data_IF_970701211732
#
_entry.id   IF_970701211732
#
_cell.length_a   1.000
_cell.length_b   1.000
_cell.length_c   1.000
_cell.angle_alpha   90.00
_cell.angle_beta   90.00
_cell.angle_gamma   90.00
#
_symmetry.space_group_name_H-M   'P 1'
#
loop_
_entity.id
_entity.type
_entity.pdbx_description
1 polymer ?
#
# COMPACT_ATOMS: atom_id res chain seq x y z
N UNK A 1 -6.20 18.91 16.04
CA UNK A 1 -6.96 19.32 14.84
C UNK A 1 -5.88 20.01 13.90
N UNK A 2 -4.48 20.50 14.11
CA UNK A 2 -3.45 20.78 13.48
C UNK A 2 -2.87 19.48 13.45
N UNK A 3 -2.89 18.45 13.73
CA UNK A 3 -1.94 17.10 13.23
C UNK A 3 -2.51 16.77 12.10
N UNK A 4 -4.00 16.86 11.81
CA UNK A 4 -4.49 15.86 11.07
C UNK A 4 -4.28 16.51 9.48
N UNK A 5 -3.76 17.72 9.23
CA UNK A 5 -3.62 19.07 8.27
C UNK A 5 -2.40 18.55 7.79
N UNK A 6 -1.24 17.30 8.60
CA UNK A 6 -0.31 17.17 7.91
C UNK A 6 -0.73 15.27 7.20
N UNK A 7 -1.82 15.21 7.06
CA UNK A 7 -2.38 13.74 6.58
C UNK A 7 -2.85 14.27 5.49
N UNK A 8 -2.68 13.43 3.92
CA UNK A 8 -3.19 13.43 2.69
C UNK A 8 -3.57 12.23 2.38
N UNK A 9 -4.40 12.27 1.53
CA UNK A 9 -4.84 10.38 0.68
C UNK A 9 -4.10 10.95 -0.64
N UNK A 10 -3.33 9.68 -1.16
CA UNK A 10 -2.74 9.78 -1.91
C UNK A 10 -3.69 8.64 -2.95
N UNK A 11 -4.40 9.14 -3.81
CA UNK A 11 -4.88 8.37 -5.04
C UNK A 11 -4.42 7.33 -6.15
N UNK A 12 -4.26 6.25 -6.24
CA UNK A 12 -3.64 5.73 -7.65
C UNK A 12 -4.66 5.02 -8.40
N UNK A 13 -5.22 5.97 -9.96
CA UNK A 13 -5.90 5.02 -10.51
C UNK A 13 -5.38 4.29 -11.97
N UNK A 14 -5.15 3.54 -12.35
CA UNK A 14 -4.47 2.70 -12.78
C UNK A 14 -5.62 1.59 -14.15
N UNK A 15 -5.76 1.99 -15.37
CA UNK A 15 -6.43 1.22 -16.44
C UNK A 15 -5.04 0.57 -17.08
N UNK A 16 -5.29 -0.76 -17.36
CA UNK A 16 -4.80 -1.74 -18.43
C UNK A 16 -5.14 -2.50 -19.58
N UNK A 17 -4.93 -2.46 -20.79
CA UNK A 17 -5.77 -3.14 -21.76
C UNK A 17 -5.48 -4.88 -21.44
N UNK A 18 -6.52 -5.26 -21.93
CA UNK A 18 -6.90 -6.98 -21.58
C UNK A 18 -5.80 -7.58 -23.14
N UNK A 19 -4.58 -8.78 -22.47
CA UNK A 19 -3.82 -9.15 -23.43
C UNK A 19 -4.36 -10.09 -23.57
N UNK A 20 -5.42 -10.34 -23.47
CA UNK A 20 -6.14 -12.23 -23.85
C UNK A 20 -8.01 -11.68 -24.60
N UNK A 21 -8.28 -12.66 -25.26
CA UNK A 21 -9.24 -12.40 -26.28
C UNK A 21 -10.10 -13.80 -25.61
N UNK A 22 -10.89 -13.75 -25.96
CA UNK A 22 -11.95 -14.95 -25.64
C UNK A 22 -12.38 -15.82 -27.15
N UNK A 23 -12.57 -16.77 -27.05
CA UNK A 23 -12.62 -17.62 -28.23
C UNK A 23 -14.31 -18.29 -28.45
N UNK A 24 -15.64 -17.18 -28.77
CA UNK A 24 -16.70 -17.74 -28.02
C UNK A 24 -17.27 -19.09 -29.25
N UNK A 25 -16.49 -19.12 -30.22
CA UNK A 25 -17.15 -20.08 -31.17
C UNK A 25 -16.36 -21.75 -30.75
N UNK A 26 -15.33 -21.51 -30.24
CA UNK A 26 -14.71 -22.64 -29.21
C UNK A 26 -15.33 -23.20 -28.20
N UNK A 27 -15.38 -22.17 -27.60
CA UNK A 27 -17.18 -22.42 -26.39
C UNK A 27 -17.77 -23.29 -26.21
N UNK A 28 -18.77 -22.80 -27.72
CA UNK A 28 -19.99 -23.30 -28.35
C UNK A 28 -19.64 -25.16 -28.75
N UNK A 29 -18.53 -25.44 -29.27
CA UNK A 29 -18.03 -26.73 -29.70
C UNK A 29 -17.41 -27.17 -28.32
N UNK A 30 -16.81 -27.12 -27.73
CA UNK A 30 -16.56 -27.61 -26.03
C UNK A 30 -17.91 -28.04 -25.44
N UNK A 31 -18.81 -27.37 -25.30
CA UNK A 31 -20.07 -27.51 -24.74
C UNK A 31 -20.75 -28.26 -25.59
N UNK A 32 -20.52 -28.31 -26.95
CA UNK A 32 -21.49 -29.59 -27.78
C UNK A 32 -21.70 -30.77 -27.56
N UNK A 33 -19.76 -31.07 -27.10
CA UNK A 33 -19.11 -32.42 -27.36
C UNK A 33 -19.33 -32.83 -26.14
N UNK A 34 -18.83 -31.60 -24.47
CA UNK A 34 -19.10 -32.37 -23.44
C UNK A 34 -20.93 -32.10 -22.82
N UNK A 35 -21.74 -31.89 -23.62
CA UNK A 35 -22.68 -31.60 -23.17
C UNK A 35 -23.32 -30.75 -22.14
N UNK A 36 -22.77 -29.62 -21.97
CA UNK A 36 -22.47 -28.92 -20.81
C UNK A 36 -23.16 -27.52 -21.07
N UNK A 37 -24.13 -26.95 -20.18
CA UNK A 37 -24.75 -25.54 -20.94
C UNK A 37 -23.00 -24.40 -21.36
N UNK A 38 -23.35 -23.94 -21.99
CA UNK A 38 -22.27 -22.42 -21.86
C UNK A 38 -22.66 -21.64 -20.68
N UNK A 39 -23.50 -21.34 -20.20
CA UNK A 39 -23.30 -20.40 -19.06
C UNK A 39 -22.47 -20.87 -18.09
N UNK A 40 -22.63 -22.12 -18.21
CA UNK A 40 -21.65 -22.85 -17.10
C UNK A 40 -19.84 -23.09 -16.94
N UNK A 41 -19.52 -22.49 -18.55
CA UNK A 41 -17.89 -22.56 -18.57
C UNK A 41 -17.66 -21.86 -19.29
N UNK A 42 -16.59 -21.09 -18.67
CA UNK A 42 -15.56 -19.95 -19.09
C UNK A 42 -15.30 -20.15 -20.81
N UNK A 43 -15.08 -19.17 -21.80
CA UNK A 43 -14.43 -19.06 -23.35
C UNK A 43 -13.39 -20.00 -22.84
N UNK A 44 -12.78 -20.34 -23.65
CA UNK A 44 -11.40 -20.63 -23.83
C UNK A 44 -11.02 -18.89 -24.26
N UNK A 45 -9.54 -18.58 -23.97
CA UNK A 45 -8.99 -17.46 -24.51
C UNK A 45 -7.73 -17.39 -24.72
N UNK A 46 -7.18 -16.65 -25.68
CA UNK A 46 -5.80 -16.77 -26.31
C UNK A 46 -5.15 -15.29 -25.79
N UNK A 47 -3.92 -15.38 -26.03
CA UNK A 47 -3.15 -14.41 -25.31
C UNK A 47 -2.53 -13.89 -27.12
N UNK A 48 -3.30 -12.61 -26.98
CA UNK A 48 -2.89 -11.48 -28.17
C UNK A 48 -1.71 -11.11 -28.33
N UNK A 49 -1.98 -10.47 -27.12
CA UNK A 49 -0.13 -9.12 -26.91
C UNK A 49 0.60 -10.10 -26.07
N UNK A 50 2.08 -10.66 -26.25
CA UNK A 50 3.25 -11.21 -26.15
C UNK A 50 4.57 -10.41 -26.42
N UNK A 51 4.25 -9.22 -25.11
CA UNK A 51 5.57 -8.34 -25.50
C UNK A 51 6.13 -7.68 -24.02
N UNK A 52 7.52 -7.55 -23.97
CA UNK A 52 8.53 -7.08 -22.26
C UNK A 52 7.88 -6.08 -22.42
N UNK A 53 8.26 -5.05 -23.34
CA UNK A 53 7.78 -3.84 -23.28
C UNK A 53 6.16 -3.67 -22.41
N UNK A 54 5.23 -4.42 -22.71
CA UNK A 54 3.90 -4.07 -22.16
C UNK A 54 4.48 -4.83 -20.36
N UNK A 55 4.90 -6.09 -20.14
CA UNK A 55 5.66 -6.46 -18.86
C UNK A 55 6.01 -5.07 -18.38
N UNK A 56 7.01 -4.57 -18.92
CA UNK A 56 8.01 -3.44 -18.21
C UNK A 56 6.45 -2.41 -17.42
N UNK A 57 5.67 -1.84 -18.89
CA UNK A 57 4.84 -1.02 -18.47
C UNK A 57 3.69 -1.47 -17.22
N UNK A 58 3.23 -2.44 -17.41
CA UNK A 58 2.51 -2.94 -16.43
C UNK A 58 3.06 -2.81 -14.89
N UNK A 59 4.44 -2.91 -14.97
CA UNK A 59 5.67 -3.22 -13.57
C UNK A 59 5.14 -1.93 -12.96
N UNK A 60 5.36 -0.66 -13.93
CA UNK A 60 5.89 0.66 -13.59
C UNK A 60 4.54 1.02 -13.08
N UNK A 61 3.27 0.67 -13.74
CA UNK A 61 1.88 0.83 -13.15
C UNK A 61 1.87 0.42 -12.27
N UNK A 62 1.85 -0.67 -11.64
CA UNK A 62 1.20 -1.69 -10.22
C UNK A 62 2.79 -1.75 -9.55
N UNK A 63 4.12 -0.55 -9.55
CA UNK A 63 5.09 -0.15 -8.86
C UNK A 63 4.49 0.57 -7.99
N UNK A 64 3.62 1.88 -8.30
CA UNK A 64 3.52 2.86 -7.55
C UNK A 64 2.54 2.32 -6.07
N UNK A 65 1.60 1.53 -6.11
CA UNK A 65 1.02 1.39 -4.49
C UNK A 65 1.89 0.40 -3.81
N UNK A 66 2.86 -0.70 -4.40
CA UNK A 66 3.55 -0.86 -3.25
C UNK A 66 4.73 0.62 -2.57
N UNK A 67 5.26 0.96 -3.98
CA UNK A 67 6.08 2.06 -3.37
C UNK A 67 5.31 3.19 -2.19
N UNK A 68 3.38 3.06 -2.10
CA UNK A 68 3.23 4.37 -1.07
C UNK A 68 3.08 3.10 0.32
N UNK A 69 2.59 2.53 0.06
CA UNK A 69 1.81 1.18 1.05
C UNK A 69 3.27 0.48 2.17
N UNK A 70 4.20 0.12 1.22
CA UNK A 70 5.04 -0.65 1.88
C UNK A 70 6.53 0.19 1.87
N UNK A 71 6.49 1.08 1.70
CA UNK A 71 8.17 2.15 1.50
C UNK A 71 9.19 1.02 0.96
N UNK A 72 9.01 0.60 -0.44
CA UNK A 72 9.63 0.30 -1.26
C UNK A 72 9.66 0.85 -2.28
N UNK A 73 11.76 0.88 -2.33
CA UNK A 73 12.64 2.03 -3.56
C UNK A 73 11.81 1.94 -4.48
N UNK A 74 11.72 2.93 -4.73
CA UNK A 74 10.99 3.78 -5.86
C UNK A 74 12.31 3.50 -7.44
N UNK A 75 11.62 4.33 -8.67
CA UNK A 75 12.03 4.02 -9.68
C UNK A 75 12.99 5.16 -9.41
N UNK A 76 13.04 6.22 -9.05
CA UNK A 76 13.96 7.15 -8.50
C UNK A 76 15.00 6.87 -7.62
N UNK A 77 14.93 5.67 -6.89
CA UNK A 77 16.28 5.05 -5.80
C UNK A 77 15.40 5.66 -4.31
N UNK A 78 14.23 6.39 -4.42
CA UNK A 78 13.87 6.89 -2.81
C UNK A 78 13.19 6.50 -2.41
N UNK A 79 12.83 6.12 -0.50
CA UNK A 79 11.87 5.44 0.47
C UNK A 79 11.32 5.98 0.86
N UNK A 80 10.07 5.82 0.86
CA UNK A 80 8.76 6.45 2.11
C UNK A 80 9.05 6.09 3.08
N UNK A 81 8.12 6.78 4.48
CA UNK A 81 7.91 5.66 5.14
C UNK A 81 6.17 4.89 4.76
N UNK A 82 6.17 3.94 5.35
CA UNK A 82 4.80 2.88 4.98
C UNK A 82 3.93 3.59 5.16
N UNK A 83 3.15 3.93 3.98
CA UNK A 83 1.60 4.53 4.49
C UNK A 83 0.00 3.20 5.00
N UNK A 84 -0.59 4.03 5.13
CA UNK A 84 -1.66 3.36 5.87
C UNK A 84 -2.53 3.15 4.45
N UNK A 85 -2.73 2.31 4.60
CA UNK A 85 -4.37 1.52 3.06
C UNK A 85 -5.63 2.56 3.82
N UNK A 86 -6.42 2.94 2.57
CA UNK A 86 -7.64 2.85 3.00
C UNK A 86 -8.47 2.38 2.33
N UNK A 87 -9.24 1.78 3.54
CA UNK A 87 -10.33 0.44 3.09
C UNK A 87 -11.33 0.57 1.79
N UNK A 88 -11.77 1.26 2.09
CA UNK A 88 -13.15 1.85 1.07
C UNK A 88 -12.90 2.49 0.30
N UNK A 89 -11.37 2.61 -0.38
CA UNK A 89 -11.08 3.18 -1.85
C UNK A 89 -10.11 2.55 -2.03
N UNK A 90 -10.22 1.64 -3.22
CA UNK A 90 -9.28 0.77 -3.98
C UNK A 90 -8.37 2.05 -4.23
N UNK A 91 -7.04 1.27 -4.31
CA UNK A 91 -5.32 1.99 -4.87
C UNK A 91 -5.27 3.47 -3.58
N UNK A 92 -6.32 3.83 -2.63
CA UNK A 92 -5.70 5.13 -1.84
C UNK A 92 -5.03 4.93 -1.13
N UNK A 93 -4.44 5.48 -0.45
CA UNK A 93 -3.63 5.50 0.63
C UNK A 93 -2.58 6.84 1.68
N UNK A 94 -3.16 6.40 2.96
CA UNK A 94 -2.72 7.49 3.82
C UNK A 94 -1.15 8.15 3.76
N UNK A 95 -0.82 9.26 3.59
CA UNK A 95 0.52 9.44 3.42
C UNK A 95 0.58 10.53 4.48
N UNK A 96 2.08 11.13 4.75
CA UNK A 96 2.47 12.62 5.82
C UNK A 96 2.74 13.28 4.08
N UNK A 97 1.86 14.94 4.43
CA UNK A 97 1.76 15.99 3.38
C UNK A 97 3.49 15.90 3.23
N UNK A 98 4.83 15.81 4.01
CA UNK A 98 6.38 16.13 3.90
C UNK A 98 6.71 14.85 2.69
N UNK A 99 6.06 14.14 2.54
CA UNK A 99 6.16 13.19 1.47
C UNK A 99 5.81 13.69 0.29
N UNK A 100 4.77 14.42 0.17
CA UNK A 100 4.39 14.72 -1.00
C UNK A 100 5.41 15.07 -2.36
N UNK A 101 5.99 15.51 -2.37
CA UNK A 101 7.22 16.12 -3.39
C UNK A 101 7.68 14.88 -3.84
N UNK A 102 8.20 13.92 -3.26
CA UNK A 102 9.01 12.62 -3.10
C UNK A 102 7.79 11.53 -3.97
N UNK A 103 6.76 11.74 -3.65
CA UNK A 103 5.85 11.00 -4.39
C UNK A 103 5.66 11.68 -5.74
N UNK A 104 5.48 13.09 -5.93
CA UNK A 104 5.22 13.63 -7.12
C UNK A 104 6.49 12.61 -7.82
N UNK A 105 7.71 13.22 -7.55
CA UNK A 105 8.63 13.00 -8.21
C UNK A 105 8.65 11.46 -8.57
N UNK A 106 8.48 10.87 -7.66
CA UNK A 106 8.40 9.53 -8.13
C UNK A 106 7.27 8.88 -9.51
N UNK A 107 5.91 8.97 -9.35
CA UNK A 107 5.14 9.29 -9.87
C UNK A 107 5.25 9.95 -11.75
N UNK A 108 5.87 11.25 -11.64
CA UNK A 108 6.23 11.99 -12.64
C UNK A 108 7.50 10.79 -13.46
N UNK A 109 8.04 10.11 -12.83
CA UNK A 109 9.31 8.99 -13.54
C UNK A 109 8.92 8.01 -14.06
N UNK A 110 7.89 7.66 -13.30
CA UNK A 110 7.09 6.48 -13.96
C UNK A 110 6.20 6.77 -14.82
N UNK A 111 5.66 7.86 -14.63
CA UNK A 111 5.22 8.46 -16.23
C UNK A 111 5.53 8.85 -17.92
N UNK A 112 6.57 9.22 -17.11
CA UNK A 112 7.84 9.86 -18.14
C UNK A 112 8.49 8.03 -18.95
N UNK A 113 8.49 7.57 -18.41
CA UNK A 113 9.35 5.86 -18.62
C UNK A 113 8.18 5.32 -19.25
N UNK A 114 6.70 5.18 -18.51
CA UNK A 114 5.55 4.81 -19.36
C UNK A 114 5.22 4.92 -20.19
N UNK A 115 4.94 6.06 -20.72
CA UNK A 115 4.94 7.28 -22.10
C UNK A 115 5.91 6.62 -23.09
N UNK A 116 7.22 6.82 -22.68
CA UNK A 116 8.95 6.13 -23.86
C UNK A 116 7.86 4.62 -24.18
N UNK A 117 7.87 4.00 -22.99
CA UNK A 117 7.89 2.68 -23.55
C UNK A 117 6.25 2.64 -24.08
N UNK A 118 5.25 2.90 -23.93
CA UNK A 118 4.07 3.09 -24.86
C UNK A 118 4.29 3.72 -26.29
N UNK A 119 5.33 4.66 -26.32
CA UNK A 119 5.60 4.90 -28.28
C UNK A 119 6.51 3.51 -28.65
N UNK A 120 7.07 3.08 -27.79
CA UNK A 120 7.85 1.74 -28.09
C UNK A 120 7.11 0.75 -28.14
N UNK A 121 6.20 0.50 -27.86
CA UNK A 121 4.84 -0.38 -28.03
C UNK A 121 4.12 -0.12 -29.05
N UNK A 122 3.93 0.90 -29.65
CA UNK A 122 2.94 2.08 -30.45
C UNK A 122 4.03 1.74 -31.95
N UNK A 123 5.21 1.49 -31.94
CA UNK A 123 5.81 1.58 -33.16
C UNK A 123 6.16 0.32 -33.48
N UNK A 124 5.80 -0.45 -32.67
CA UNK A 124 5.77 -2.27 -32.60
C UNK A 124 4.82 -2.99 -32.73
N UNK A 125 3.70 -2.64 -32.50
CA UNK A 125 2.50 -3.11 -32.54
C UNK A 125 2.13 -3.96 -33.31
N UNK A 126 2.07 -3.37 -34.66
CA UNK A 126 1.65 -4.15 -35.90
C UNK A 126 2.33 -5.57 -35.96
N UNK A 127 3.40 -5.41 -36.15
CA UNK A 127 4.81 -6.54 -36.01
C UNK A 127 4.76 -7.17 -34.52
N UNK A 128 4.24 -7.06 -33.73
CA UNK A 128 4.14 -8.05 -32.62
C UNK A 128 2.15 -8.86 -32.77
N UNK A 129 1.54 -8.01 -33.45
CA UNK A 129 0.35 -8.58 -33.04
C UNK A 129 0.51 -9.84 -34.62
N UNK A 130 1.04 -9.43 -35.57
CA UNK A 130 1.02 -10.38 -37.37
C UNK A 130 1.87 -11.87 -36.71
N UNK A 131 2.70 -11.13 -35.90
CA UNK A 131 4.10 -12.68 -35.81
C UNK A 131 2.79 -13.91 -34.97
N UNK A 132 2.00 -12.73 -33.64
CA UNK A 132 1.50 -13.33 -32.83
C UNK A 132 0.32 -14.26 -33.53
N UNK A 133 -0.33 -13.65 -34.55
CA UNK A 133 -1.51 -14.63 -35.19
C UNK A 133 -0.61 -15.16 -36.14
N UNK A 134 0.43 -15.50 -36.70
CA UNK A 134 0.52 -16.15 -36.96
C UNK A 134 1.47 -17.17 -36.04
N UNK A 135 1.70 -17.16 -34.96
CA UNK A 135 1.74 -18.19 -34.07
C UNK A 135 0.71 -19.29 -33.69
N UNK A 136 -0.82 -18.41 -33.41
CA UNK A 136 -1.53 -18.73 -33.07
C UNK A 136 -2.29 -19.99 -34.15
N UNK A 137 -1.98 -19.11 -35.43
CA UNK A 137 -2.38 -20.35 -36.91
C UNK A 137 -3.69 -20.07 -37.17
N UNK A 138 -4.63 -21.15 -37.26
CA UNK A 138 -6.05 -20.87 -37.72
C UNK A 138 -7.03 -20.58 -36.42
N UNK A 139 -6.64 -19.97 -35.44
CA UNK A 139 -7.68 -19.31 -34.53
C UNK A 139 -7.22 -17.99 -34.34
N UNK A 140 -6.71 -17.70 -35.30
CA UNK A 140 -6.34 -16.14 -35.46
C UNK A 140 -7.83 -15.33 -36.46
N UNK A 141 -8.54 -16.08 -36.89
CA UNK A 141 -9.63 -15.64 -37.79
C UNK A 141 -10.55 -15.69 -36.62
N UNK A 142 -10.78 -16.20 -35.48
CA UNK A 142 -11.48 -15.84 -34.57
C UNK A 142 -11.54 -14.93 -33.46
N UNK A 143 -9.94 -14.30 -33.19
CA UNK A 143 -9.94 -13.55 -32.73
C UNK A 143 -10.02 -11.72 -33.04
N UNK A 144 -10.77 -11.28 -32.30
CA UNK A 144 -10.81 -9.40 -32.62
C UNK A 144 -9.53 -9.25 -31.64
N UNK A 145 -9.08 -8.49 -32.77
CA UNK A 145 -7.39 -7.84 -32.48
C UNK A 145 -7.80 -6.26 -32.28
N UNK A 146 -7.36 -5.18 -31.47
CA UNK A 146 -8.46 -4.12 -30.70
C UNK A 146 -6.93 -3.01 -31.98
N UNK A 147 -7.65 -1.91 -32.39
CA UNK A 147 -6.32 -0.79 -33.08
C UNK A 147 -5.59 -0.63 -32.46
N UNK A 148 -4.40 -0.29 -32.47
CA UNK A 148 -3.60 0.10 -31.81
C UNK A 148 -3.43 1.08 -31.19
N UNK A 149 -4.31 2.40 -31.56
CA UNK A 149 -5.09 3.27 -31.01
C UNK A 149 -5.79 3.14 -29.64
N UNK A 150 -6.65 2.18 -29.83
CA UNK A 150 -7.47 1.33 -28.57
C UNK A 150 -7.02 0.63 -27.85
N UNK A 151 -5.59 0.13 -28.07
CA UNK A 151 -4.84 -0.69 -27.12
C UNK A 151 -3.68 0.46 -26.27
N UNK A 152 -3.08 1.54 -27.16
CA UNK A 152 -2.59 2.01 -25.94
C UNK A 152 -3.91 3.55 -25.55
N UNK A 153 -5.00 3.88 -25.44
CA UNK A 153 -5.96 4.28 -24.75
C UNK A 153 -6.39 3.65 -23.59
N UNK A 154 -6.31 2.58 -23.66
CA UNK A 154 -6.63 1.67 -22.62
C UNK A 154 -5.71 1.65 -21.83
N UNK A 155 -4.61 2.03 -21.84
CA UNK A 155 -3.71 2.76 -20.47
C UNK A 155 -3.92 3.86 -19.64
N UNK A 156 -4.06 4.02 -18.38
CA UNK A 156 -4.27 4.65 -17.81
C UNK A 156 -3.26 5.11 -16.30
N UNK A 157 -2.84 6.21 -15.83
CA UNK A 157 -1.79 5.92 -14.68
C UNK A 157 -2.02 7.25 -14.79
N UNK A 158 -2.66 7.61 -13.20
CA UNK A 158 -2.70 8.52 -12.81
C UNK A 158 -3.01 9.19 -11.50
N UNK A 159 -2.78 9.97 -10.93
CA UNK A 159 -2.77 9.85 -9.45
C UNK A 159 -3.17 12.00 -9.11
N UNK A 160 -4.36 11.38 -7.38
CA UNK A 160 -4.98 12.53 -7.12
C UNK A 160 -4.22 12.57 -5.60
N UNK A 161 -4.41 13.80 -4.94
CA UNK A 161 -3.95 13.98 -3.63
C UNK A 161 -5.36 14.58 -3.10
N UNK A 162 -5.47 14.32 -1.97
CA UNK A 162 -6.98 14.82 -1.01
C UNK A 162 -6.11 15.13 0.40
N UNK A 163 -7.37 15.84 0.82
CA UNK A 163 -6.65 16.27 2.54
C UNK A 163 -7.77 15.16 3.17
N UNK A 164 -7.55 14.65 4.32
CA UNK A 164 -8.12 14.02 5.25
C UNK A 164 -9.26 15.02 5.93
N UNK A 165 -8.48 16.21 5.75
CA UNK A 165 -9.27 17.69 6.58
C UNK A 165 -9.72 18.61 5.89
N UNK A 166 -10.12 17.79 4.83
CA UNK A 166 -11.41 18.90 3.53
C UNK A 166 -12.36 18.46 4.46
N UNK A 167 -12.21 19.02 5.86
CA UNK A 167 -13.89 20.34 6.59
C UNK A 167 -13.92 20.62 4.85
N UNK A 168 -15.61 20.35 4.53
CA UNK A 168 -16.02 20.76 3.89
C UNK A 168 -16.36 22.59 4.65
N UNK A 169 -15.61 23.35 3.78
CA UNK A 169 -15.62 24.52 4.51
C UNK A 169 -17.03 25.20 4.51
N UNK A 170 -17.27 25.90 5.60
CA UNK A 170 -18.31 26.51 5.88
C UNK A 170 -19.21 27.35 4.89
N UNK A 171 -18.13 27.39 3.81
CA UNK A 171 -19.09 28.84 2.86
C UNK A 171 -19.56 27.67 2.06
N UNK A 172 -19.12 26.45 1.36
CA UNK A 172 -19.44 25.32 0.59
C UNK A 172 -20.95 24.96 1.27
N UNK A 173 -20.97 24.66 2.51
CA UNK A 173 -21.99 24.07 3.65
C UNK A 173 -23.14 25.16 3.11
N UNK A 174 -22.91 26.17 3.42
CA UNK A 174 -23.91 27.37 3.16
C UNK A 174 -24.50 27.57 1.71
N UNK A 175 -24.07 27.13 0.46
CA UNK A 175 -23.93 27.17 -0.59
C UNK A 175 -24.81 25.85 -1.16
N UNK A 176 -25.08 24.49 -0.28
CA UNK A 176 -25.88 23.60 -0.60
C UNK A 176 -27.08 22.93 0.47
N UNK A 177 -27.83 22.50 -0.10
CA UNK A 177 -29.10 22.39 0.79
C UNK A 177 -28.73 21.46 1.97
N UNK A 178 -29.34 21.78 2.94
CA UNK A 178 -28.90 20.54 4.10
C UNK A 178 -28.63 19.37 4.51
N UNK A 179 -29.41 18.90 3.14
CA UNK A 179 -29.23 17.40 3.16
C UNK A 179 -28.01 16.96 2.26
N UNK A 180 -27.84 17.98 1.83
CA UNK A 180 -26.10 17.69 1.05
C UNK A 180 -25.15 17.93 2.03
N UNK A 181 -25.16 19.00 2.89
CA UNK A 181 -24.59 19.64 4.07
C UNK A 181 -24.50 18.49 4.91
N UNK A 182 -25.65 17.75 4.70
CA UNK A 182 -25.17 16.71 6.40
C UNK A 182 -24.57 15.88 5.78
N UNK A 183 -24.60 14.64 4.59
CA UNK A 183 -24.18 14.03 3.62
C UNK A 183 -22.40 14.60 3.58
N UNK A 184 -22.14 15.64 3.43
CA UNK A 184 -20.80 16.18 3.22
C UNK A 184 -20.14 15.43 4.92
N UNK A 185 -21.00 16.11 5.62
CA UNK A 185 -20.39 15.94 7.18
C UNK A 185 -19.97 14.76 7.62
N UNK A 186 -21.12 13.70 7.49
CA UNK A 186 -21.25 12.35 7.34
C UNK A 186 -19.72 11.84 6.83
N UNK A 187 -19.92 11.86 5.46
CA UNK A 187 -18.31 11.32 4.87
C UNK A 187 -17.31 11.59 5.22
N UNK A 188 -16.77 13.03 6.09
CA UNK A 188 -15.85 13.77 6.47
C UNK A 188 -15.23 12.91 7.82
N UNK A 189 -16.79 12.90 8.50
CA UNK A 189 -16.46 12.59 10.01
C UNK A 189 -16.21 10.56 9.96
N UNK A 190 -16.79 9.95 8.67
CA UNK A 190 -16.32 8.69 8.35
C UNK A 190 -14.87 8.39 7.95
N UNK A 191 -14.26 9.14 6.90
CA UNK A 191 -12.80 9.23 6.75
C UNK A 191 -12.10 9.65 7.93
N UNK A 192 -12.27 10.65 8.55
CA UNK A 192 -11.30 10.74 9.81
C UNK A 192 -11.90 9.64 10.66
N UNK A 193 -12.74 8.43 11.08
CA UNK A 193 -12.76 7.56 11.68
C UNK A 193 -12.12 6.53 11.14
N UNK A 194 -12.15 6.33 9.66
CA UNK A 194 -11.37 5.29 9.02
C UNK A 194 -9.64 5.35 9.00
N UNK A 195 -9.25 6.73 9.17
CA UNK A 195 -7.75 6.84 9.15
C UNK A 195 -7.57 6.58 10.73
N UNK A 196 -8.13 7.01 11.99
CA UNK A 196 -8.23 7.11 13.19
C UNK A 196 -7.48 4.98 13.24
N UNK A 197 -8.92 4.40 12.99
CA UNK A 197 -8.78 3.30 13.23
C UNK A 197 -7.45 2.31 12.18
N UNK A 198 -7.31 2.99 11.20
CA UNK A 198 -6.29 2.70 10.39
C UNK A 198 -4.94 3.07 11.49
N UNK A 199 -4.95 3.60 11.62
CA UNK A 199 -3.73 4.39 12.19
C UNK A 199 -3.44 3.46 13.66
N UNK A 200 -4.59 3.06 14.42
CA UNK A 200 -4.53 2.19 15.42
C UNK A 200 -3.74 1.23 15.06
N UNK A 201 -4.23 0.62 14.21
CA UNK A 201 -3.49 -0.79 14.05
C UNK A 201 -2.42 -0.99 14.18
N UNK A 202 -1.88 -0.35 13.21
CA UNK A 202 -0.20 -0.75 13.06
C UNK A 202 0.58 -0.57 14.40
N UNK A 203 -0.13 0.51 15.32
CA UNK A 203 0.39 0.98 16.66
C UNK A 203 0.32 -0.39 17.75
N UNK A 204 -1.61 -0.75 17.52
CA UNK A 204 -1.42 -2.11 18.41
C UNK A 204 -0.50 -3.20 18.00
N UNK A 205 -0.69 -3.07 16.62
CA UNK A 205 0.73 -4.49 16.64
C UNK A 205 2.24 -4.34 16.95
N UNK A 206 2.71 -3.25 16.50
CA UNK A 206 4.18 -2.58 17.32
C UNK A 206 4.11 -2.92 18.85
N UNK A 207 3.02 -2.20 19.95
CA UNK A 207 2.70 -2.31 20.94
C UNK A 207 2.78 -3.75 21.21
N UNK A 208 2.16 -4.71 20.89
CA UNK A 208 1.90 -6.06 20.84
C UNK A 208 3.60 -7.55 20.95
N UNK A 209 4.14 -7.05 19.92
CA UNK A 209 4.98 -7.55 19.51
C UNK A 209 6.42 -6.98 20.36
N UNK A 210 6.41 -5.47 21.29
CA UNK A 210 6.79 -4.72 22.14
C UNK A 210 6.30 -5.81 22.74
N UNK A 211 5.35 -5.55 23.57
CA UNK A 211 5.21 -6.55 25.09
C UNK A 211 5.75 -8.30 24.71
N UNK A 212 5.37 -8.86 23.86
CA UNK A 212 6.17 -9.79 23.36
C UNK A 212 7.77 -10.09 23.63
N UNK A 213 7.60 -9.31 22.97
CA UNK A 213 9.79 -8.80 22.99
C UNK A 213 10.21 -8.93 24.32
N UNK A 214 9.62 -7.81 24.67
CA UNK A 214 10.15 -7.64 26.48
C UNK A 214 10.16 -8.68 27.24
N UNK A 215 8.68 -9.36 26.99
CA UNK A 215 8.65 -10.87 28.11
C UNK A 215 9.96 -11.74 27.73
N UNK A 216 10.19 -11.76 26.59
CA UNK A 216 11.08 -12.85 26.25
C UNK A 216 12.48 -12.00 26.83
N UNK A 217 12.80 -10.30 26.88
CA UNK A 217 13.92 -10.19 27.95
C UNK A 217 13.82 -10.24 29.41
N UNK A 218 12.83 -10.54 30.26
CA UNK A 218 12.38 -10.52 31.67
C UNK A 218 12.51 -12.05 32.06
N UNK A 219 11.92 -13.02 30.96
CA UNK A 219 12.06 -13.59 31.72
C UNK A 219 12.73 -15.14 30.91
N UNK A 220 13.61 -14.76 30.03
CA UNK A 220 14.90 -15.03 29.71
C UNK A 220 16.33 -15.40 30.11
N UNK A 221 16.58 -16.78 30.54
CA UNK A 221 17.62 -17.40 31.58
C UNK A 221 18.83 -16.76 30.68
N UNK A 222 18.75 -16.34 29.32
CA UNK A 222 20.41 -15.47 28.78
C UNK A 222 20.15 -14.30 27.73
N UNK A 223 20.31 -13.26 28.19
CA UNK A 223 20.20 -12.11 27.29
C UNK A 223 21.37 -12.28 26.15
N UNK A 224 20.24 -11.99 25.08
CA UNK A 224 20.99 -12.41 23.70
C UNK A 224 21.05 -10.88 22.94
N UNK A 225 21.86 -10.46 22.34
CA UNK A 225 22.04 -9.44 21.52
C UNK A 225 20.67 -9.28 20.36
N UNK A 226 20.63 -10.32 19.39
CA UNK A 226 19.57 -10.41 18.60
C UNK A 226 18.13 -9.90 19.25
N UNK A 227 17.88 -10.14 20.52
CA UNK A 227 16.63 -9.30 21.36
C UNK A 227 16.83 -7.98 21.93
N UNK A 228 17.48 -7.58 21.69
CA UNK A 228 17.98 -6.00 22.36
C UNK A 228 18.48 -5.33 20.75
N UNK A 229 18.68 -6.20 19.56
CA UNK A 229 18.28 -5.42 18.35
C UNK A 229 17.01 -5.46 17.85
N UNK A 230 16.01 -6.60 18.35
CA UNK A 230 14.77 -6.45 18.12
C UNK A 230 14.24 -5.06 18.54
N UNK A 231 14.59 -5.29 20.11
CA UNK A 231 13.94 -4.15 20.90
C UNK A 231 13.95 -2.40 19.82
N UNK A 232 15.09 -2.53 19.54
CA UNK A 232 15.71 -1.27 18.84
C UNK A 232 14.87 -1.34 17.67
N UNK A 233 15.02 -2.18 17.01
CA UNK A 233 13.56 -2.38 15.61
C UNK A 233 12.15 -1.75 15.72
N UNK A 234 11.45 -2.26 17.25
CA UNK A 234 10.26 -1.94 17.47
C UNK A 234 9.91 -0.52 17.93
N UNK A 235 11.22 0.05 18.77
CA UNK A 235 10.94 1.25 18.75
C UNK A 235 11.03 2.07 17.39
N UNK A 236 11.91 2.04 16.98
CA UNK A 236 11.89 2.79 15.09
C UNK A 236 10.60 2.60 14.55
N UNK A 237 10.17 1.04 14.86
CA UNK A 237 8.95 1.40 14.19
C UNK A 237 7.54 1.80 14.52
N UNK A 238 7.33 2.01 16.07
CA UNK A 238 6.72 2.81 16.93
C UNK A 238 6.85 4.35 16.35
N UNK A 239 7.79 4.87 16.10
CA UNK A 239 8.04 6.32 15.96
C UNK A 239 7.64 6.49 14.66
N UNK A 240 8.23 5.62 13.44
CA UNK A 240 7.75 5.68 12.69
C UNK A 240 5.79 5.60 12.18
N UNK A 241 5.23 4.81 12.92
CA UNK A 241 3.72 4.73 13.48
C UNK A 241 2.93 5.69 13.54
N UNK A 242 3.76 6.67 14.46
CA UNK A 242 3.31 7.42 15.46
C UNK A 242 2.61 8.86 14.55
N UNK A 243 2.04 8.80 14.02
CA UNK A 243 1.76 9.78 12.49
C UNK A 243 1.15 11.20 13.00
N UNK A 244 0.42 10.50 14.23
CA UNK A 244 -0.77 12.16 14.85
C UNK A 244 0.11 12.53 16.19
N UNK A 245 1.57 12.35 15.97
CA UNK A 245 2.77 12.79 17.13
C UNK A 245 1.77 12.51 18.75
N UNK A 246 1.76 11.41 18.93
CA UNK A 246 1.21 11.12 20.19
C UNK A 246 1.98 11.53 21.30
N UNK A 247 2.30 12.13 22.03
CA UNK A 247 3.62 12.07 23.04
C UNK A 247 3.64 10.81 23.92
N UNK A 248 2.71 10.19 24.18
CA UNK A 248 2.72 8.71 25.18
C UNK A 248 3.44 7.76 24.41
N UNK A 249 2.99 7.57 23.35
CA UNK A 249 4.50 6.70 22.07
C UNK A 249 5.62 7.06 21.82
N UNK A 250 5.69 8.20 21.62
CA UNK A 250 7.27 9.28 21.36
C UNK A 250 7.56 8.46 22.74
N UNK A 251 7.58 8.95 24.00
CA UNK A 251 7.61 8.34 25.26
C UNK A 251 8.42 6.96 25.32
N UNK A 252 7.04 6.42 25.18
CA UNK A 252 7.44 4.80 25.21
C UNK A 252 8.63 4.36 24.16
N UNK A 253 8.58 4.84 23.20
CA UNK A 253 9.44 4.73 21.73
C UNK A 253 11.46 4.78 22.17
N UNK A 254 11.04 6.23 23.02
CA UNK A 254 12.54 6.38 23.81
C UNK A 254 12.77 5.68 25.11
N UNK A 255 12.20 4.76 25.60
CA UNK A 255 12.32 4.48 26.94
C UNK A 255 12.53 2.77 26.23
N UNK A 256 12.29 2.40 25.08
CA UNK A 256 12.49 1.39 24.50
C UNK A 256 13.91 1.46 23.64
N UNK A 257 13.93 2.71 23.32
CA UNK A 257 15.78 2.63 22.97
C UNK A 257 16.65 2.63 23.75
N UNK A 258 16.47 3.13 25.18
CA UNK A 258 16.99 2.75 26.44
C UNK A 258 17.42 1.48 27.03
N UNK A 259 16.38 0.88 26.67
CA UNK A 259 16.38 -0.97 26.61
C UNK A 259 17.21 -1.42 25.87
N UNK A 260 17.58 -0.94 24.57
CA UNK A 260 18.27 -1.47 23.31
C UNK A 260 19.49 -0.99 23.41
N UNK A 261 20.29 -1.09 24.65
CA UNK A 261 21.87 -1.19 25.08
C UNK A 261 22.60 -2.35 24.39
N UNK A 262 24.09 -1.90 24.14
CA UNK A 262 24.74 -3.25 24.09
C UNK A 262 25.05 -4.86 24.88
N UNK A 263 24.76 -6.13 24.92
CA UNK A 263 25.13 -6.72 25.93
C UNK A 263 26.32 -6.13 26.40
N UNK A 264 27.45 -5.93 26.32
CA UNK A 264 28.88 -5.62 26.63
C UNK A 264 28.53 -4.70 27.94
N UNK A 265 27.42 -3.96 27.91
CA UNK A 265 27.25 -2.85 28.32
C UNK A 265 26.18 -3.21 29.40
N UNK A 266 25.97 -4.40 29.68
CA UNK A 266 25.37 -5.52 30.90
C UNK A 266 26.78 -6.38 31.64
N UNK A 267 27.49 -5.96 32.44
CA UNK A 267 28.72 -7.02 32.41
C UNK A 267 28.63 -7.74 33.48
N UNK A 268 27.53 -7.24 34.54
CA UNK A 268 27.21 -8.22 35.86
C UNK A 268 25.83 -8.73 35.84
N UNK A 269 25.61 -9.20 37.33
CA UNK A 269 24.19 -9.87 37.41
C UNK A 269 23.57 -8.71 37.75
N UNK A 270 24.05 -7.72 38.37
CA UNK A 270 23.40 -6.38 39.24
C UNK A 270 22.76 -6.05 38.18
N UNK A 271 23.52 -5.69 36.83
CA UNK A 271 23.02 -4.77 35.86
C UNK A 271 21.85 -5.19 35.00
N UNK A 272 22.44 -6.47 34.70
CA UNK A 272 21.39 -7.18 34.44
C UNK A 272 19.66 -7.18 35.10
N UNK A 273 19.73 -7.48 36.31
CA UNK A 273 18.83 -7.29 37.14
C UNK A 273 18.14 -5.61 37.00
N UNK A 274 18.75 -4.69 37.33
CA UNK A 274 18.23 -3.26 36.80
C UNK A 274 17.94 -3.08 35.49
N UNK A 275 18.51 -3.48 34.68
CA UNK A 275 17.71 -3.59 32.98
C UNK A 275 16.71 -4.33 32.90
N UNK A 276 16.18 -5.54 33.58
CA UNK A 276 15.03 -6.47 33.36
C UNK A 276 14.17 -6.02 34.18
N UNK A 277 14.43 -5.02 35.75
CA UNK A 277 13.29 -4.17 36.07
C UNK A 277 12.63 -3.07 35.39
N UNK A 278 13.28 -2.34 34.49
CA UNK A 278 13.05 -1.00 33.63
C UNK A 278 12.61 -1.70 32.63
N UNK A 279 12.64 -2.83 32.11
CA UNK A 279 12.14 -3.84 30.74
C UNK A 279 10.55 -4.35 31.11
N UNK A 280 10.45 -4.27 33.22
CA UNK A 280 9.19 -4.73 32.77
C UNK A 280 8.34 -3.59 33.62
N UNK A 281 8.83 -2.48 33.78
CA UNK A 281 8.11 -1.27 34.17
C UNK A 281 7.71 -0.47 32.52
N UNK A 282 8.46 -0.85 31.59
CA UNK A 282 8.19 -0.25 30.26
C UNK A 282 6.93 -1.42 29.49
N UNK A 283 7.08 -2.82 29.88
CA UNK A 283 6.06 -3.63 29.87
C UNK A 283 4.98 -3.22 30.14
N UNK A 284 4.41 -2.55 31.67
CA UNK A 284 3.85 -2.68 32.52
C UNK A 284 3.26 -1.21 31.66
N UNK A 285 3.54 -0.25 31.25
CA UNK A 285 3.11 1.25 30.41
C UNK A 285 2.60 0.70 29.10
N UNK A 286 3.43 -0.32 28.33
CA UNK A 286 2.81 -0.63 27.24
C UNK A 286 1.90 -1.14 27.02
N UNK A 287 1.17 -2.29 28.22
CA UNK A 287 -0.31 -2.72 28.40
C UNK A 287 -1.42 -1.67 28.96
N UNK A 288 -0.86 -1.09 29.50
CA UNK A 288 -1.83 0.59 30.01
C UNK A 288 -2.10 1.51 28.84
N UNK A 289 -1.01 1.40 27.76
CA UNK A 289 -1.40 1.82 26.70
C UNK A 289 -2.52 1.16 25.70
N UNK A 290 -2.24 0.12 25.26
CA UNK A 290 -2.75 -1.07 24.69
C UNK A 290 -4.53 -1.02 25.21
N UNK A 291 -4.72 -0.97 26.76
CA UNK A 291 -6.03 -0.78 27.23
C UNK A 291 -6.79 0.35 26.90
N UNK A 292 -6.16 2.07 26.37
CA UNK A 292 -6.02 3.04 26.54
C UNK A 292 -6.69 3.24 24.67
N UNK A 293 -6.64 2.33 24.05
CA UNK A 293 -6.80 2.26 22.45
C UNK A 293 -7.89 1.16 21.96
N UNK A 294 -8.41 1.25 23.40
CA UNK A 294 -10.07 0.08 23.45
C UNK A 294 -9.88 -1.44 22.86
N UNK A 295 -9.37 -1.76 23.30
CA UNK A 295 -8.55 -3.39 23.30
C UNK A 295 -9.02 -4.34 24.65
#
# INVERSE_FOLDING_TARGET
MKELNSILIAKVSTAKPSLTRSLPKQLSEICRRAGVDEKEVNAPSVKVVKSELVKEAFKLINGMTPFLRKGKEGVTGEKLAKGLAVDEIAGATYIKAREVETIQKEFDARRSNLDRLLNQIGDQYDSLIQSRLAEIGNLAAEVDVPSREDFLADFSFDMEFRSVDSGVSNDVLNQVSDEVAARLRANNAKVQSEFKNAHAQPIRTCISELTETIGQLVDGKRLRQERLDKVASVAADMREQNWLGLPDLSSLATKLESLATKKEDLPDAAARESHADKAKAVRSEAKGLLAGFGI
#
